data_IF_765868049434
#
_entry.id   IF_765868049434
#
_cell.length_a   1.000
_cell.length_b   1.000
_cell.length_c   1.000
_cell.angle_alpha   90.00
_cell.angle_beta   90.00
_cell.angle_gamma   90.00
#
_symmetry.space_group_name_H-M   'P 1'
#
loop_
_entity.id
_entity.type
_entity.pdbx_description
1 polymer ?
#
# COMPACT_ATOMS: atom_id res chain seq x y z
N UNK A 1 9.00 0.90 -21.04
CA UNK A 1 9.81 0.11 -20.40
C UNK A 1 10.99 1.10 -19.77
N UNK A 2 11.27 1.05 -18.61
CA UNK A 2 12.44 1.82 -17.68
C UNK A 2 13.83 1.06 -18.17
N UNK A 3 14.65 1.88 -18.43
CA UNK A 3 15.74 1.49 -18.80
C UNK A 3 16.00 0.48 -17.17
N UNK A 4 17.17 -0.33 -17.19
CA UNK A 4 17.76 -1.08 -16.24
C UNK A 4 19.05 -0.61 -16.03
N UNK A 5 19.27 -0.47 -14.80
CA UNK A 5 20.96 -0.15 -14.55
C UNK A 5 21.72 -0.29 -14.94
N UNK A 6 21.62 -1.55 -15.79
CA UNK A 6 22.70 -2.34 -16.65
C UNK A 6 22.38 -1.93 -18.63
N UNK A 7 21.52 -0.97 -18.39
CA UNK A 7 21.25 -0.20 -19.88
C UNK A 7 21.76 0.98 -19.60
N UNK A 8 21.76 1.63 -18.27
CA UNK A 8 22.35 2.97 -18.27
C UNK A 8 23.83 3.00 -18.60
N UNK A 9 24.49 1.73 -17.37
CA UNK A 9 25.97 1.50 -18.03
C UNK A 9 26.61 1.47 -18.93
N UNK A 10 25.65 0.75 -20.00
CA UNK A 10 26.31 0.20 -21.06
C UNK A 10 26.29 1.12 -21.87
N UNK A 11 25.14 2.22 -21.66
CA UNK A 11 25.40 3.83 -22.66
C UNK A 11 26.57 4.28 -22.30
N UNK A 12 27.24 3.93 -21.29
CA UNK A 12 28.96 4.15 -21.04
C UNK A 12 28.43 5.77 -19.83
N UNK A 13 27.05 5.88 -19.62
CA UNK A 13 27.43 6.95 -18.13
C UNK A 13 28.11 7.40 -16.49
N UNK A 14 29.24 7.70 -17.32
CA UNK A 14 29.83 7.34 -16.15
C UNK A 14 30.21 8.82 -15.40
N UNK A 15 29.54 9.19 -15.35
CA UNK A 15 29.74 10.83 -14.94
C UNK A 15 27.87 11.26 -14.05
N UNK A 16 27.90 12.06 -13.35
CA UNK A 16 26.58 12.69 -12.49
C UNK A 16 25.96 13.89 -13.65
N UNK A 17 27.01 14.13 -14.84
CA UNK A 17 26.56 14.78 -15.42
C UNK A 17 26.02 14.36 -16.99
N UNK A 18 26.45 13.14 -17.03
CA UNK A 18 25.93 12.19 -17.89
C UNK A 18 24.48 11.87 -17.73
N UNK A 19 24.53 10.91 -16.21
CA UNK A 19 23.14 10.68 -16.07
C UNK A 19 21.92 12.09 -15.94
N UNK A 20 22.42 12.84 -15.63
CA UNK A 20 21.25 14.17 -15.72
C UNK A 20 20.74 14.62 -17.07
N UNK A 21 21.91 14.05 -18.07
CA UNK A 21 21.64 14.56 -19.38
C UNK A 21 20.15 13.23 -20.09
N UNK A 22 21.07 11.83 -19.72
CA UNK A 22 20.61 10.39 -19.94
C UNK A 22 18.55 11.10 -19.15
N UNK A 23 18.59 11.53 -18.09
CA UNK A 23 17.43 11.81 -17.64
C UNK A 23 16.96 12.73 -18.28
N UNK A 24 17.63 14.21 -18.75
CA UNK A 24 16.89 15.03 -19.51
C UNK A 24 15.92 14.78 -20.91
N UNK A 25 16.32 13.42 -20.94
CA UNK A 25 15.56 13.02 -22.44
C UNK A 25 14.26 12.23 -22.07
N UNK A 26 14.14 11.61 -20.81
CA UNK A 26 12.86 11.41 -20.36
C UNK A 26 11.46 12.56 -20.46
N UNK A 27 10.49 12.21 -20.62
CA UNK A 27 9.25 13.14 -20.42
C UNK A 27 8.80 12.55 -19.19
N UNK A 28 8.59 11.72 -18.40
CA UNK A 28 8.28 10.82 -17.65
C UNK A 28 9.25 10.09 -16.37
N UNK A 29 9.72 10.90 -15.09
CA UNK A 29 10.98 9.88 -13.82
C UNK A 29 9.97 10.15 -13.19
N UNK A 30 10.25 8.55 -12.50
CA UNK A 30 9.77 7.82 -11.21
C UNK A 30 10.77 7.93 -9.91
N UNK A 31 10.57 8.58 -8.85
CA UNK A 31 11.67 8.49 -7.48
C UNK A 31 10.57 8.28 -6.24
N UNK A 32 11.48 8.22 -4.88
CA UNK A 32 10.68 8.01 -4.14
C UNK A 32 10.92 9.75 -3.69
N UNK A 33 10.23 10.18 -2.82
CA UNK A 33 10.05 11.81 -2.68
C UNK A 33 11.80 12.27 -1.71
N UNK A 34 12.50 11.40 -1.38
CA UNK A 34 13.16 11.48 -0.54
C UNK A 34 14.79 11.60 -1.93
N UNK A 35 14.40 11.02 -3.13
CA UNK A 35 15.79 10.48 -3.58
C UNK A 35 15.16 11.83 -4.99
N UNK A 36 14.14 12.60 -5.09
CA UNK A 36 14.11 13.67 -5.98
C UNK A 36 15.58 14.71 -5.91
N UNK A 37 16.05 14.93 -4.73
CA UNK A 37 17.16 15.65 -4.35
C UNK A 37 18.64 15.43 -4.74
N UNK A 38 18.54 14.13 -5.33
CA UNK A 38 19.49 13.18 -6.18
C UNK A 38 20.11 14.32 -7.15
N UNK A 39 21.42 14.54 -7.11
CA UNK A 39 21.94 15.26 -8.45
C UNK A 39 21.83 15.08 -9.68
N UNK A 40 21.10 13.73 -9.95
CA UNK A 40 21.02 12.98 -11.11
C UNK A 40 19.49 13.92 -12.08
N UNK A 41 18.88 14.12 -10.61
CA UNK A 41 17.51 15.42 -10.69
C UNK A 41 17.13 16.63 -10.41
N UNK A 42 18.62 16.87 -9.90
CA UNK A 42 18.81 18.09 -9.46
C UNK A 42 19.00 19.53 -10.48
N UNK A 43 17.88 20.26 -10.41
CA UNK A 43 17.80 21.58 -11.55
C UNK A 43 16.74 21.32 -12.21
N UNK A 44 16.30 20.24 -12.32
CA UNK A 44 15.13 19.90 -13.56
C UNK A 44 13.66 20.31 -13.03
N UNK A 45 12.64 20.87 -14.10
CA UNK A 45 11.88 21.06 -14.08
C UNK A 45 11.05 20.41 -14.32
N UNK A 46 9.88 20.41 -14.19
CA UNK A 46 8.25 19.81 -14.26
C UNK A 46 7.43 20.33 -15.11
N UNK A 47 6.50 19.67 -15.44
CA UNK A 47 4.76 20.25 -15.81
C UNK A 47 4.14 19.97 -14.84
N UNK A 48 4.35 18.73 -14.29
CA UNK A 48 3.63 17.90 -12.99
C UNK A 48 4.30 17.05 -12.32
N UNK A 49 3.97 17.37 -10.91
CA UNK A 49 4.22 16.28 -10.43
C UNK A 49 3.33 15.28 -9.22
N UNK A 50 2.78 13.91 -9.59
CA UNK A 50 2.16 13.01 -8.84
C UNK A 50 3.37 12.48 -7.71
N UNK A 51 2.50 12.69 -6.77
CA UNK A 51 2.61 11.86 -5.33
C UNK A 51 1.81 11.09 -4.84
N UNK A 52 2.34 9.64 -4.76
CA UNK A 52 1.33 8.52 -4.85
C UNK A 52 2.04 8.79 -3.37
N UNK A 53 0.57 7.80 -2.70
CA UNK A 53 0.64 7.59 -0.60
C UNK A 53 0.93 8.91 0.37
N UNK A 54 0.64 10.11 -0.64
CA UNK A 54 0.87 11.25 -0.40
C UNK A 54 -0.07 11.64 1.90
N UNK A 55 -1.05 10.89 1.88
CA UNK A 55 -1.63 10.05 2.96
C UNK A 55 -0.36 10.17 4.41
N UNK A 56 0.54 9.50 3.80
CA UNK A 56 1.46 8.40 4.45
C UNK A 56 2.94 8.97 4.68
N UNK A 57 3.01 9.86 3.92
CA UNK A 57 3.86 11.19 3.66
C UNK A 57 4.20 12.28 4.85
N UNK A 58 5.71 12.18 5.16
CA UNK A 58 5.23 13.51 6.15
C UNK A 58 5.70 14.87 5.20
N UNK A 59 5.44 16.04 5.97
CA UNK A 59 5.43 17.42 4.74
C UNK A 59 7.04 17.61 3.87
N UNK A 60 7.81 17.58 5.83
CA UNK A 60 9.29 17.98 4.77
C UNK A 60 9.59 16.85 3.68
N UNK A 61 9.04 15.66 3.85
CA UNK A 61 9.77 14.55 2.64
C UNK A 61 9.31 15.13 1.28
N UNK A 62 7.14 15.52 1.20
CA UNK A 62 7.31 15.63 0.01
C UNK A 62 7.44 17.31 -0.80
N UNK A 63 7.65 18.31 0.20
CA UNK A 63 7.66 19.49 -0.55
C UNK A 63 9.38 19.33 -1.46
N UNK A 64 10.34 18.88 -1.11
CA UNK A 64 11.47 19.20 -2.50
C UNK A 64 10.87 17.93 -3.60
N UNK A 65 10.01 17.34 -3.55
CA UNK A 65 9.27 16.97 -4.78
C UNK A 65 7.90 17.62 -4.97
N UNK A 66 7.32 18.44 -4.80
CA UNK A 66 6.53 19.55 -4.90
C UNK A 66 6.90 20.52 -5.79
N UNK A 67 8.20 21.23 -5.56
CA UNK A 67 9.30 22.49 -5.64
C UNK A 67 9.80 22.12 -7.34
N UNK A 68 9.72 20.88 -7.73
CA UNK A 68 9.83 20.05 -8.81
C UNK A 68 9.55 20.76 -10.20
N UNK A 69 7.92 21.50 -9.44
CA UNK A 69 6.95 21.34 -10.92
C UNK A 69 6.14 22.78 -10.25
N UNK A 70 5.33 23.22 -11.31
CA UNK A 70 4.72 24.24 -11.46
C UNK A 70 3.06 23.42 -11.06
N UNK A 71 2.84 22.40 -11.11
CA UNK A 71 1.48 21.61 -10.66
C UNK A 71 1.81 20.19 -9.98
N UNK A 72 0.71 19.92 -9.14
CA UNK A 72 1.29 18.95 -8.77
C UNK A 72 -0.76 18.27 -8.36
N UNK A 73 -0.58 16.82 -8.27
CA UNK A 73 -1.34 16.15 -8.00
C UNK A 73 -0.57 14.94 -6.62
N UNK A 74 -1.71 15.42 -5.88
CA UNK A 74 -1.36 14.51 -4.04
C UNK A 74 -2.55 13.12 -4.09
N UNK A 75 -2.14 11.80 -4.17
CA UNK A 75 -3.09 10.96 -4.63
C UNK A 75 -2.94 9.97 -3.22
N UNK A 76 -3.86 10.01 -2.24
CA UNK A 76 -3.58 9.04 -1.04
C UNK A 76 -5.04 9.00 -0.44
N UNK A 77 -4.90 8.49 1.14
CA UNK A 77 -6.23 8.14 1.69
C UNK A 77 -6.14 8.41 3.45
N UNK A 78 -6.88 9.65 3.24
CA UNK A 78 -6.00 9.83 4.92
C UNK A 78 -7.29 9.35 6.18
N UNK A 79 -8.26 8.09 5.40
CA UNK A 79 -8.67 6.93 6.47
C UNK A 79 -7.81 6.17 6.61
N UNK A 80 -6.67 5.95 5.95
CA UNK A 80 -5.32 4.88 6.04
C UNK A 80 -4.32 5.17 7.20
N UNK A 81 -3.02 4.81 7.04
CA UNK A 81 -2.31 4.92 7.99
C UNK A 81 -1.93 6.44 7.96
N UNK A 82 -1.74 7.05 8.83
CA UNK A 82 -1.09 8.50 9.21
C UNK A 82 0.63 8.17 9.13
N UNK A 83 1.05 9.48 8.84
CA UNK A 83 2.78 9.51 8.39
C UNK A 83 3.42 9.00 9.92
N UNK A 84 4.16 8.12 9.79
CA UNK A 84 5.30 7.37 11.09
C UNK A 84 5.97 8.25 12.00
N UNK A 85 5.18 8.80 13.02
CA UNK A 85 6.40 9.64 13.56
C UNK A 85 6.90 9.26 15.08
N UNK A 86 7.61 8.33 14.93
CA UNK A 86 8.27 7.82 16.52
C UNK A 86 8.43 8.74 18.30
N UNK A 87 8.86 10.24 17.83
CA UNK A 87 8.68 10.90 18.54
C UNK A 87 7.58 11.74 19.00
N UNK A 88 7.31 11.58 20.35
CA UNK A 88 6.08 12.17 20.94
C UNK A 88 5.99 13.58 20.77
N UNK A 89 6.89 14.10 21.38
CA UNK A 89 7.02 15.60 20.55
C UNK A 89 6.79 16.13 19.61
N UNK A 90 7.43 15.67 18.78
CA UNK A 90 7.18 15.86 16.96
C UNK A 90 6.10 15.62 16.68
N UNK A 91 5.50 14.48 17.00
CA UNK A 91 3.61 14.66 17.33
C UNK A 91 2.61 15.14 17.77
N UNK A 92 3.47 16.19 18.35
CA UNK A 92 2.46 16.78 19.13
C UNK A 92 2.84 18.52 18.66
N UNK A 93 3.74 18.45 17.40
CA UNK A 93 4.41 19.70 17.32
C UNK A 93 3.48 19.36 15.68
N UNK A 94 2.77 18.47 14.98
CA UNK A 94 1.87 18.13 14.09
C UNK A 94 2.58 17.49 13.15
N UNK A 95 3.90 16.77 13.34
CA UNK A 95 4.88 16.48 12.26
C UNK A 95 4.24 14.91 11.80
N UNK A 96 3.09 14.46 12.31
CA UNK A 96 2.22 13.65 11.74
C UNK A 96 1.27 14.22 10.88
N UNK A 97 0.99 15.47 10.56
CA UNK A 97 -0.24 15.97 9.57
C UNK A 97 0.26 15.83 8.12
N UNK A 98 -0.49 14.74 7.75
CA UNK A 98 0.08 15.11 6.16
C UNK A 98 -0.15 16.41 5.47
N UNK A 99 0.44 16.67 4.52
CA UNK A 99 0.21 17.90 3.64
C UNK A 99 -1.17 17.22 3.00
N UNK A 100 -1.59 16.23 2.20
CA UNK A 100 -2.70 15.49 1.65
C UNK A 100 -3.77 16.32 2.50
N UNK A 101 -3.79 15.43 4.05
CA UNK A 101 -4.65 16.04 4.81
C UNK A 101 -5.06 17.49 5.25
N UNK A 102 -3.86 17.98 5.29
CA UNK A 102 -4.23 19.65 5.46
C UNK A 102 -4.67 20.41 4.31
N UNK A 103 -4.46 19.89 2.85
CA UNK A 103 -5.04 20.57 1.89
C UNK A 103 -6.14 19.76 1.52
N UNK A 104 -6.51 18.80 2.26
CA UNK A 104 -8.21 18.04 1.70
C UNK A 104 -8.68 18.88 2.72
N UNK A 105 -8.87 19.34 4.00
CA UNK A 105 -9.63 19.64 4.72
C UNK A 105 -9.54 21.33 4.61
N UNK A 106 -8.21 22.09 4.18
CA UNK A 106 -8.78 23.54 3.79
C UNK A 106 -9.09 23.85 2.35
N UNK A 107 -9.03 22.82 1.38
CA UNK A 107 -9.54 23.13 0.15
C UNK A 107 -10.54 21.61 -0.18
N UNK A 108 -11.30 21.31 0.10
CA UNK A 108 -12.13 20.57 -0.25
C UNK A 108 -12.78 20.57 -1.78
N UNK A 109 -12.51 21.38 -2.31
CA UNK A 109 -13.50 22.05 -3.69
C UNK A 109 -12.28 21.27 -4.84
N UNK A 110 -11.03 20.77 -3.79
CA UNK A 110 -9.82 20.46 -5.09
C UNK A 110 -10.09 19.18 -5.16
N UNK A 111 -10.11 18.28 -3.85
CA UNK A 111 -10.93 17.06 -3.62
C UNK A 111 -11.32 16.10 -4.66
N UNK A 112 -10.60 15.24 -5.40
CA UNK A 112 -12.11 14.16 -5.45
C UNK A 112 -11.95 13.30 -5.47
N UNK A 113 -13.09 12.35 -4.85
CA UNK A 113 -13.02 10.70 -4.32
C UNK A 113 -12.99 10.12 -4.93
N UNK A 114 -12.23 9.08 -4.60
CA UNK A 114 -12.32 8.06 -6.06
C UNK A 114 -12.90 6.62 -5.13
N UNK A 115 -14.39 6.47 -5.70
CA UNK A 115 -15.53 5.85 -5.13
C UNK A 115 -15.41 4.52 -5.83
N UNK A 116 -14.97 4.02 -7.00
CA UNK A 116 -14.83 2.48 -7.65
C UNK A 116 -13.67 2.04 -7.16
N UNK A 117 -13.83 0.89 -6.57
CA UNK A 117 -13.07 -0.15 -6.45
C UNK A 117 -12.69 -1.30 -6.86
N UNK A 118 -11.52 -2.13 -7.67
CA UNK A 118 -11.15 -2.71 -8.12
C UNK A 118 -10.56 -3.95 -7.70
N UNK A 119 -10.17 -3.98 -6.47
CA UNK A 119 -9.46 -4.54 -5.36
C UNK A 119 -10.47 -5.87 -4.53
N UNK A 120 -11.12 -5.91 -4.13
CA UNK A 120 -11.75 -6.62 -3.07
C UNK A 120 -13.46 -6.86 -3.62
N UNK A 121 -13.69 -8.19 -3.53
CA UNK A 121 -15.25 -8.90 -3.23
C UNK A 121 -15.91 -7.84 -2.72
N UNK A 122 -17.07 -8.28 -2.86
CA UNK A 122 -17.91 -7.57 -2.33
C UNK A 122 -18.28 -7.47 -0.68
N UNK A 123 -18.19 -8.59 0.48
CA UNK A 123 -17.91 -8.91 1.38
C UNK A 123 -16.47 -8.24 2.35
N UNK A 124 -15.66 -8.18 1.68
CA UNK A 124 -14.52 -7.37 1.99
C UNK A 124 -14.77 -5.68 1.67
N UNK A 125 -14.90 -5.44 0.45
CA UNK A 125 -15.81 -4.17 0.46
C UNK A 125 -17.04 -3.84 1.78
N UNK A 126 -17.84 -4.59 1.65
CA UNK A 126 -18.92 -4.27 2.40
C UNK A 126 -18.29 -3.62 4.17
N UNK A 127 -17.26 -5.15 4.75
CA UNK A 127 -16.26 -4.75 5.72
C UNK A 127 -16.05 -2.96 6.24
N UNK A 128 -15.19 -2.87 4.97
CA UNK A 128 -14.30 -1.63 4.46
C UNK A 128 -15.28 -0.58 4.50
N UNK A 129 -16.19 -0.60 3.54
CA UNK A 129 -17.55 0.40 3.96
C UNK A 129 -17.75 0.52 5.27
N UNK A 130 -17.91 -0.43 6.12
CA UNK A 130 -18.89 -0.42 7.28
C UNK A 130 -17.64 0.32 8.46
N UNK A 131 -16.43 -0.15 8.31
CA UNK A 131 -15.38 0.61 9.22
C UNK A 131 -14.91 2.10 8.89
N UNK A 132 -14.65 1.75 7.71
CA UNK A 132 -13.94 3.38 7.18
C UNK A 132 -14.56 4.28 6.32
N UNK A 133 -15.47 3.52 5.33
CA UNK A 133 -15.59 4.49 4.14
C UNK A 133 -17.49 4.73 4.06
N UNK A 134 -18.05 4.68 5.19
CA UNK A 134 -19.11 5.12 5.18
C UNK A 134 -20.03 4.29 3.92
N UNK A 135 -20.06 3.53 3.64
CA UNK A 135 -20.74 2.92 2.65
C UNK A 135 -20.20 3.75 0.95
N UNK A 136 -19.65 4.10 1.08
CA UNK A 136 -19.19 5.04 -0.06
C UNK A 136 -18.43 4.22 -1.15
N UNK A 137 -17.80 3.16 -0.97
CA UNK A 137 -17.03 2.39 -1.93
C UNK A 137 -17.95 1.48 -2.61
N UNK A 138 -17.75 1.27 -3.96
CA UNK A 138 -18.54 0.19 -5.14
C UNK A 138 -17.44 -0.53 -5.75
N UNK A 139 -18.11 -1.67 -5.95
CA UNK A 139 -17.74 -2.26 -6.74
C UNK A 139 -17.58 -1.98 -8.50
N UNK A 140 -16.53 -2.16 -8.88
CA UNK A 140 -16.25 -1.14 -10.42
C UNK A 140 -16.96 -2.19 -11.37
N UNK A 141 -16.77 -3.21 -10.90
CA UNK A 141 -17.10 -4.52 -12.31
C UNK A 141 -17.55 -5.58 -11.62
N UNK A 142 -18.76 -6.29 -12.08
CA UNK A 142 -19.09 -7.52 -11.35
C UNK A 142 -18.26 -8.72 -11.15
N UNK A 143 -17.24 -9.08 -12.26
CA UNK A 143 -16.47 -9.55 -11.66
C UNK A 143 -15.47 -9.65 -10.52
N UNK A 144 -15.44 -8.37 -10.13
CA UNK A 144 -14.64 -7.97 -8.83
C UNK A 144 -15.43 -8.36 -8.08
N UNK A 145 -16.86 -8.00 -7.45
CA UNK A 145 -17.45 -8.22 -6.84
C UNK A 145 -17.84 -9.19 -6.46
N UNK A 146 -17.83 -11.09 -7.49
CA UNK A 146 -18.30 -12.20 -7.44
C UNK A 146 -17.39 -12.62 -7.22
N UNK A 147 -16.11 -12.18 -7.37
CA UNK A 147 -14.76 -12.94 -7.19
C UNK A 147 -14.36 -13.63 -5.57
N UNK A 148 -14.02 -15.03 -5.77
CA UNK A 148 -13.72 -15.54 -4.65
C UNK A 148 -12.64 -16.43 -4.76
N UNK A 149 -12.13 -17.27 -4.06
CA UNK A 149 -10.67 -18.10 -4.44
C UNK A 149 -11.44 -19.09 -4.75
N UNK A 150 -10.75 -19.61 -5.46
CA UNK A 150 -10.79 -21.24 -6.23
C UNK A 150 -10.16 -22.37 -5.27
N UNK A 151 -10.24 -23.35 -4.60
CA UNK A 151 -9.59 -24.19 -3.90
C UNK A 151 -10.24 -25.67 -4.70
N UNK A 152 -9.11 -26.53 -4.80
CA UNK A 152 -9.16 -28.03 -5.15
C UNK A 152 -9.18 -28.16 -3.82
N UNK A 153 -10.46 -28.56 -3.37
CA UNK A 153 -10.47 -29.24 -1.51
C UNK A 153 -9.83 -30.90 -1.64
N UNK A 154 -8.89 -31.30 -0.68
CA UNK A 154 -8.76 -32.50 -0.12
C UNK A 154 -9.90 -32.24 0.98
N UNK A 155 -10.58 -33.56 1.34
CA UNK A 155 -12.08 -33.14 2.35
C UNK A 155 -11.34 -33.61 3.74
N UNK A 156 -9.55 -33.78 3.93
CA UNK A 156 -8.85 -34.13 5.46
C UNK A 156 -8.59 -33.06 6.22
N UNK A 157 -9.37 -31.62 6.12
CA UNK A 157 -8.86 -30.67 7.18
C UNK A 157 -9.68 -30.72 8.18
N UNK A 158 -8.89 -30.49 9.36
CA UNK A 158 -9.71 -29.87 10.37
C UNK A 158 -11.21 -28.91 10.43
N UNK A 159 -11.82 -28.95 10.94
CA UNK A 159 -13.28 -28.69 11.13
C UNK A 159 -12.83 -26.87 11.04
N UNK A 160 -11.80 -26.07 11.75
CA UNK A 160 -11.83 -25.09 11.89
C UNK A 160 -11.12 -24.72 10.47
N UNK A 161 -10.19 -24.92 9.89
CA UNK A 161 -9.06 -25.00 8.79
C UNK A 161 -10.22 -24.80 7.76
N UNK A 162 -10.88 -26.04 7.43
CA UNK A 162 -12.17 -26.37 6.35
C UNK A 162 -13.18 -24.85 6.49
N UNK A 163 -14.01 -24.40 7.78
CA UNK A 163 -14.67 -23.43 7.78
C UNK A 163 -13.99 -22.31 7.08
N UNK A 164 -12.25 -22.02 7.56
CA UNK A 164 -11.55 -20.23 7.52
C UNK A 164 -11.55 -20.67 5.64
N UNK A 165 -11.22 -21.85 5.53
CA UNK A 165 -10.95 -21.75 3.67
C UNK A 165 -12.39 -22.17 3.00
N UNK A 166 -13.52 -21.94 3.28
CA UNK A 166 -14.78 -21.92 2.60
C UNK A 166 -14.83 -21.62 1.56
N UNK A 167 -14.47 -21.42 0.50
CA UNK A 167 -15.03 -20.49 -0.79
C UNK A 167 -16.66 -19.90 -1.10
N UNK A 168 -17.33 -20.26 -0.34
CA UNK A 168 -18.39 -19.28 -0.14
C UNK A 168 -18.08 -18.01 -0.54
N UNK A 169 -18.38 -16.68 -0.95
CA UNK A 169 -18.11 -15.73 -1.26
C UNK A 169 -18.55 -14.87 0.27
N UNK A 170 -19.74 -15.53 0.82
CA UNK A 170 -20.10 -15.15 2.42
C UNK A 170 -19.37 -15.52 3.40
N UNK A 171 -18.06 -16.26 3.16
CA UNK A 171 -17.09 -16.81 3.97
C UNK A 171 -15.62 -15.93 3.62
N UNK A 172 -15.93 -14.76 2.60
CA UNK A 172 -14.58 -14.28 2.17
C UNK A 172 -13.64 -13.14 3.57
N UNK A 173 -14.95 -12.95 4.69
CA UNK A 173 -14.27 -12.76 5.72
C UNK A 173 -14.25 -13.68 6.81
N UNK A 174 -13.44 -13.95 7.44
CA UNK A 174 -13.11 -15.04 8.61
C UNK A 174 -12.77 -14.46 9.89
N UNK A 175 -13.38 -14.19 10.83
CA UNK A 175 -12.68 -14.01 12.09
C UNK A 175 -11.92 -15.20 13.27
N UNK A 176 -10.54 -15.33 13.24
CA UNK A 176 -10.10 -16.38 14.02
C UNK A 176 -10.08 -16.07 15.58
N UNK A 177 -10.80 -16.31 16.64
CA UNK A 177 -10.63 -15.42 18.20
C UNK A 177 -9.23 -16.40 18.69
N UNK A 178 -8.44 -15.86 19.02
CA UNK A 178 -7.03 -16.44 19.52
C UNK A 178 -6.69 -16.14 20.89
N UNK A 179 -7.73 -15.33 21.57
CA UNK A 179 -7.77 -14.64 23.09
C UNK A 179 -7.70 -15.96 24.20
N UNK A 180 -7.98 -17.01 24.13
CA UNK A 180 -8.14 -17.93 25.04
C UNK A 180 -6.19 -18.90 24.81
N UNK A 181 -5.74 -18.85 23.76
CA UNK A 181 -4.71 -19.49 23.89
C UNK A 181 -3.58 -18.77 23.22
N UNK A 182 -3.90 -17.34 22.57
CA UNK A 182 -2.92 -17.04 22.09
C UNK A 182 -1.57 -16.29 23.47
N UNK A 183 -0.25 -16.17 23.56
CA UNK A 183 0.76 -15.00 23.95
C UNK A 183 1.44 -14.68 23.42
N UNK A 184 1.42 -13.44 23.86
CA UNK A 184 2.52 -12.51 22.99
C UNK A 184 3.95 -12.54 24.07
N UNK A 185 4.89 -13.23 23.10
CA UNK A 185 6.77 -13.06 23.74
C UNK A 185 7.15 -12.18 23.15
N UNK A 186 7.89 -11.12 24.40
CA UNK A 186 8.44 -9.81 24.27
C UNK A 186 10.43 -10.38 24.44
N UNK A 187 10.82 -10.66 23.13
CA UNK A 187 12.60 -10.75 22.60
C UNK A 187 13.03 -9.52 22.68
N UNK A 188 14.29 -9.50 22.75
CA UNK A 188 15.30 -8.71 22.40
C UNK A 188 15.06 -8.70 20.26
N UNK A 189 14.31 -7.75 19.93
CA UNK A 189 14.02 -7.53 18.53
C UNK A 189 12.11 -7.12 18.13
N UNK A 190 11.55 -7.40 19.18
CA UNK A 190 10.14 -7.19 19.08
C UNK A 190 9.31 -7.92 19.99
N UNK A 191 7.84 -7.95 19.44
CA UNK A 191 6.68 -8.35 20.13
C UNK A 191 6.17 -9.23 18.84
N UNK A 192 5.93 -10.46 19.38
CA UNK A 192 5.88 -11.83 18.86
C UNK A 192 4.86 -12.77 18.94
N UNK A 193 4.19 -13.69 18.19
CA UNK A 193 3.10 -14.92 18.97
C UNK A 193 3.50 -16.39 18.34
N UNK A 194 4.07 -16.73 18.96
CA UNK A 194 4.51 -18.11 18.56
C UNK A 194 3.12 -19.13 17.82
N UNK A 195 2.19 -19.21 18.91
CA UNK A 195 1.03 -19.58 18.56
C UNK A 195 0.55 -19.50 17.58
N UNK A 196 0.08 -18.19 17.01
CA UNK A 196 -0.59 -17.39 16.01
C UNK A 196 0.59 -17.71 14.34
N UNK A 197 1.70 -17.53 14.54
CA UNK A 197 2.41 -17.95 13.68
C UNK A 197 2.07 -19.60 13.32
N UNK A 198 1.82 -20.30 14.24
CA UNK A 198 1.69 -21.71 13.99
C UNK A 198 0.73 -21.93 13.18
N UNK A 199 -0.81 -21.33 13.44
CA UNK A 199 -1.90 -21.14 12.81
C UNK A 199 -1.84 -20.62 11.44
N UNK A 200 -1.47 -19.74 11.41
CA UNK A 200 -0.97 -19.17 10.01
C UNK A 200 -0.08 -20.29 9.47
N UNK A 201 0.92 -20.69 9.51
CA UNK A 201 1.65 -21.36 9.13
C UNK A 201 0.51 -22.49 8.47
N UNK A 202 -0.13 -23.22 8.91
CA UNK A 202 -1.08 -24.67 9.39
C UNK A 202 -1.99 -24.20 8.19
N UNK A 203 -2.60 -22.78 8.22
CA UNK A 203 -3.37 -21.94 7.21
C UNK A 203 -2.84 -21.70 6.02
N UNK A 204 -1.34 -21.19 5.65
CA UNK A 204 -0.88 -20.95 4.64
C UNK A 204 -0.51 -22.96 3.32
N UNK A 205 -0.14 -23.98 4.39
CA UNK A 205 0.19 -25.17 4.12
C UNK A 205 -1.19 -25.79 3.66
N UNK A 206 -2.26 -25.31 3.86
CA UNK A 206 -2.92 -25.89 3.51
C UNK A 206 -3.69 -25.29 2.56
N UNK A 207 -3.71 -24.22 2.16
CA UNK A 207 -4.33 -23.18 0.98
C UNK A 207 -2.82 -23.85 -0.24
N UNK A 208 -1.66 -24.33 0.07
CA UNK A 208 -1.19 -24.43 -0.92
C UNK A 208 -1.44 -26.27 -1.16
N UNK A 209 -2.07 -27.17 -0.44
CA UNK A 209 -1.84 -27.93 -0.51
C UNK A 209 -3.10 -28.54 -1.67
N UNK A 210 -4.22 -26.86 -1.45
CA UNK A 210 -5.59 -26.96 -2.06
C UNK A 210 -5.25 -26.50 -3.56
N UNK A 211 -4.07 -26.27 -4.24
CA UNK A 211 -3.28 -26.08 -5.25
C UNK A 211 -3.09 -24.40 -5.36
N UNK A 212 -3.65 -23.69 -4.02
CA UNK A 212 -3.26 -22.16 -4.59
C UNK A 212 -1.86 -22.01 -4.63
N UNK A 213 -1.80 -20.85 -5.79
CA UNK A 213 -0.47 -21.03 -5.66
C UNK A 213 -0.09 -19.51 -5.23
N UNK A 214 1.51 -20.01 -4.36
CA UNK A 214 2.40 -18.90 -3.34
C UNK A 214 1.81 -17.68 -3.80
N UNK A 215 2.03 -17.26 -5.12
CA UNK A 215 2.12 -15.71 -5.25
C UNK A 215 0.37 -15.47 -5.08
N UNK A 216 -0.30 -16.24 -4.77
CA UNK A 216 -1.49 -15.70 -4.94
C UNK A 216 -2.25 -15.67 -3.11
N UNK A 217 -1.24 -16.21 -2.17
CA UNK A 217 -1.34 -16.21 -0.56
C UNK A 217 -0.61 -14.85 0.24
#
# INVERSE_FOLDING_TARGET
MWPSCAEILAEGVTSVSGLGRLYSSFSVVASTCLAVSHPATAGRKFDWVVCDEASQALLPSVLPALLLAEKFVLVGDHAQLPPTVQSSRAREGGLDQSLFSILDTRHPAATSCLTLQYRMNSRISELANHLTYEGKLECGDPEVRDRVLHLQRNDDCSSWISRSLNPDISNSVVFVDTAGFAREDKEVGGIHNFREAGLVTRLVTELVSCAVEEKEI
#
